data_IF_884522120349
#
_entry.id   IF_884522120349
#
_cell.length_a   1.000
_cell.length_b   1.000
_cell.length_c   1.000
_cell.angle_alpha   90.00
_cell.angle_beta   90.00
_cell.angle_gamma   90.00
#
_symmetry.space_group_name_H-M   'P 1'
#
loop_
_entity.id
_entity.type
_entity.pdbx_description
1 polymer ?
#
# COMPACT_ATOMS: atom_id res chain seq x y z
N UNK A 1 -0.75 2.29 -1.52
CA UNK A 1 -0.44 2.70 -3.17
C UNK A 1 0.97 2.39 -3.48
N UNK A 2 0.61 2.03 -4.78
CA UNK A 2 1.93 1.68 -5.48
C UNK A 2 2.99 3.12 -5.86
N UNK A 3 3.80 3.58 -5.72
CA UNK A 3 4.90 4.37 -6.24
C UNK A 3 5.97 3.79 -7.44
N UNK A 4 5.84 4.11 -8.58
CA UNK A 4 7.15 3.42 -9.43
C UNK A 4 7.83 4.51 -9.64
N UNK A 5 8.74 4.67 -9.43
CA UNK A 5 9.73 6.43 -10.02
C UNK A 5 11.35 5.68 -9.86
N UNK A 6 12.23 6.91 -10.46
CA UNK A 6 13.55 6.80 -10.51
C UNK A 6 13.77 7.37 -9.32
N UNK A 7 13.33 8.03 -8.58
CA UNK A 7 13.16 8.40 -6.78
C UNK A 7 13.40 7.57 -6.53
N UNK A 8 12.15 6.00 -6.20
CA UNK A 8 12.30 5.37 -5.36
C UNK A 8 13.39 4.20 -6.14
N UNK A 9 13.88 4.18 -7.19
CA UNK A 9 14.92 3.24 -7.36
C UNK A 9 16.56 3.74 -6.89
N UNK A 10 16.29 5.26 -6.38
CA UNK A 10 17.38 6.02 -6.33
C UNK A 10 17.97 5.92 -4.43
N UNK A 11 16.95 5.85 -4.09
CA UNK A 11 16.64 6.09 -2.28
C UNK A 11 16.40 4.46 -1.97
N UNK A 12 15.63 3.13 -2.23
CA UNK A 12 15.53 2.01 -1.83
C UNK A 12 16.86 0.82 -2.74
N UNK A 13 17.13 1.19 -3.66
CA UNK A 13 17.42 0.29 -4.83
C UNK A 13 15.98 -0.83 -5.47
N UNK A 14 15.15 -0.08 -5.40
CA UNK A 14 13.56 -0.69 -5.54
C UNK A 14 12.90 0.17 -6.56
N UNK A 15 12.63 0.11 -7.82
CA UNK A 15 12.25 0.76 -8.62
C UNK A 15 10.19 0.88 -8.17
N UNK A 16 9.93 0.15 -7.19
CA UNK A 16 8.49 0.10 -6.72
C UNK A 16 8.24 -0.52 -5.75
N UNK A 17 7.22 0.55 -4.62
CA UNK A 17 7.34 0.77 -3.33
C UNK A 17 6.41 1.21 -2.97
N UNK A 18 5.41 0.70 -1.57
CA UNK A 18 4.19 1.07 -0.90
C UNK A 18 4.43 1.70 0.27
N UNK A 19 3.00 2.95 0.05
CA UNK A 19 3.05 3.67 0.88
C UNK A 19 1.28 4.32 1.40
N UNK A 20 1.20 4.38 2.36
CA UNK A 20 -0.27 4.72 2.62
C UNK A 20 -0.78 5.84 1.74
N UNK A 21 -1.91 5.49 1.14
CA UNK A 21 -2.61 6.94 0.19
C UNK A 21 -2.94 8.17 0.86
N UNK A 22 -3.36 8.17 2.31
CA UNK A 22 -3.38 9.73 3.00
C UNK A 22 -2.02 10.54 3.41
N UNK A 23 -0.92 9.93 2.80
CA UNK A 23 0.53 10.07 2.54
C UNK A 23 0.81 11.25 1.50
N UNK A 24 0.04 10.72 0.70
CA UNK A 24 0.25 10.79 -0.58
C UNK A 24 -1.02 12.48 -1.30
N UNK A 25 -1.70 12.83 -0.14
CA UNK A 25 -2.02 14.44 -0.13
C UNK A 25 -1.90 15.67 0.08
N UNK A 26 -0.29 15.53 0.77
CA UNK A 26 0.61 16.01 0.32
C UNK A 26 1.39 16.59 -0.88
N UNK A 27 0.87 15.89 -1.79
CA UNK A 27 1.14 15.75 -3.62
C UNK A 27 0.09 16.94 -4.28
N UNK A 28 -0.19 17.27 -5.01
CA UNK A 28 -0.76 17.94 -5.87
C UNK A 28 -1.57 17.16 -6.51
N UNK A 29 -2.81 17.25 -6.90
CA UNK A 29 -3.34 16.15 -7.72
C UNK A 29 -4.40 15.28 -6.86
N UNK A 30 -4.06 15.22 -5.60
CA UNK A 30 -4.63 13.97 -4.46
C UNK A 30 -4.83 14.97 -3.14
N UNK A 31 -6.46 14.78 -2.91
CA UNK A 31 -7.02 15.11 -1.99
C UNK A 31 -7.92 13.95 -1.36
N UNK A 32 -8.29 14.48 -0.38
CA UNK A 32 -9.24 13.44 0.86
C UNK A 32 -10.71 14.17 0.06
N UNK A 33 -11.41 13.48 -0.12
CA UNK A 33 -12.78 13.50 -0.70
C UNK A 33 -13.75 13.32 0.61
N UNK A 34 -14.16 14.40 0.76
CA UNK A 34 -14.92 15.43 2.48
C UNK A 34 -16.15 15.41 1.84
N UNK A 35 -17.22 14.87 0.14
CA UNK A 35 -18.01 15.17 -0.19
C UNK A 35 -18.94 13.65 -0.25
N UNK A 36 -18.50 12.63 0.23
CA UNK A 36 -18.52 11.16 0.12
C UNK A 36 -19.67 11.13 1.85
N UNK A 37 -20.73 10.56 1.59
CA UNK A 37 -21.73 10.34 2.75
C UNK A 37 -21.70 8.86 3.40
N UNK A 38 -21.27 8.08 2.83
CA UNK A 38 -20.46 6.55 3.06
C UNK A 38 -19.41 6.38 2.58
N UNK A 39 -19.09 5.04 3.19
CA UNK A 39 -17.80 4.19 2.35
C UNK A 39 -17.82 2.87 2.80
N UNK A 40 -18.03 2.07 1.95
CA UNK A 40 -17.79 0.68 1.85
C UNK A 40 -16.89 -0.24 1.60
N UNK A 41 -16.01 -0.46 2.90
CA UNK A 41 -15.05 -1.42 2.81
C UNK A 41 -14.96 -2.75 2.33
N UNK A 42 -14.21 -3.60 1.42
CA UNK A 42 -13.98 -4.37 1.16
C UNK A 42 -12.46 -5.12 0.96
N UNK A 43 -12.38 -6.04 1.88
CA UNK A 43 -11.29 -6.62 2.04
C UNK A 43 -10.83 -7.76 1.21
N UNK A 44 -9.67 -7.65 0.54
CA UNK A 44 -9.30 -9.01 -1.17
C UNK A 44 -8.13 -9.31 -0.01
N UNK A 45 -8.34 -10.87 0.14
CA UNK A 45 -7.05 -11.34 0.68
C UNK A 45 -6.71 -12.64 -0.73
N UNK A 46 -5.36 -12.59 -0.27
CA UNK A 46 -4.87 -13.84 -1.31
C UNK A 46 -3.80 -14.61 -0.86
N UNK A 47 -2.82 -15.70 -1.04
CA UNK A 47 -2.07 -16.70 -0.48
C UNK A 47 -0.73 -15.56 -0.46
N UNK A 48 -0.32 -14.39 -1.53
CA UNK A 48 0.42 -14.13 -1.01
C UNK A 48 -0.26 -12.37 -0.98
N UNK A 49 0.94 -11.32 -0.48
CA UNK A 49 0.06 -9.36 -0.96
C UNK A 49 0.35 -9.34 -2.36
N UNK A 50 -0.89 -8.78 -2.51
CA UNK A 50 -0.87 -8.85 -4.57
C UNK A 50 -0.85 -6.88 -4.68
N UNK A 51 -0.59 -6.68 -6.03
CA UNK A 51 -1.10 -5.23 -6.16
C UNK A 51 -1.87 -5.15 -7.60
N UNK A 52 -2.73 -4.40 -6.78
CA UNK A 52 -3.93 -4.20 -7.70
C UNK A 52 -4.38 -3.52 -8.50
N UNK A 53 -5.30 -3.05 -9.02
CA UNK A 53 -5.84 -2.19 -9.78
C UNK A 53 -7.06 -1.51 -9.38
N UNK A 54 -7.06 -0.35 -9.07
CA UNK A 54 -8.81 0.06 -8.77
C UNK A 54 -9.10 1.78 -9.83
N UNK A 55 -9.80 1.73 -10.75
CA UNK A 55 -10.12 2.83 -12.18
C UNK A 55 -8.83 3.02 -12.31
N UNK A 56 -7.77 1.91 -12.47
CA UNK A 56 -6.56 2.26 -13.22
C UNK A 56 -5.16 3.07 -12.33
N UNK A 57 -6.10 3.01 -11.16
CA UNK A 57 -4.79 3.79 -10.10
C UNK A 57 -4.30 2.22 -9.67
N UNK A 58 -3.02 1.96 -9.20
CA UNK A 58 -2.61 0.99 -8.54
C UNK A 58 -2.34 1.04 -6.72
N UNK A 59 -2.78 0.36 -6.07
CA UNK A 59 -3.00 -0.52 -4.89
C UNK A 59 -2.56 -1.47 -4.37
N UNK A 60 -2.93 -2.05 -3.36
CA UNK A 60 -2.54 -3.45 -2.78
C UNK A 60 -3.73 -4.11 -2.30
N UNK A 61 -3.40 -4.95 -1.92
CA UNK A 61 -4.69 -6.16 -1.15
C UNK A 61 -4.60 -5.94 0.40
N UNK A 62 -5.03 -6.82 1.13
CA UNK A 62 -5.11 -6.59 2.29
C UNK A 62 -3.82 -7.25 3.16
N UNK A 63 -2.62 -6.62 3.33
CA UNK A 63 -1.57 -7.07 4.16
C UNK A 63 -1.92 -7.57 5.70
N UNK A 64 -2.13 -8.62 5.79
CA UNK A 64 -2.24 -8.96 7.01
C UNK A 64 -1.40 -9.00 7.90
N UNK A 65 -1.29 -7.72 8.69
CA UNK A 65 -0.48 -7.83 9.33
C UNK A 65 -0.92 -7.99 11.09
N UNK A 66 -0.62 -8.07 12.42
CA UNK A 66 -1.27 -7.75 13.70
C UNK A 66 -2.09 -7.46 13.86
N UNK A 67 -1.87 -5.78 13.25
CA UNK A 67 -3.27 -4.67 13.84
C UNK A 67 -4.20 -4.74 12.16
N UNK A 68 -3.97 -5.23 11.32
CA UNK A 68 -4.97 -5.85 10.13
C UNK A 68 -5.59 -6.55 10.67
N UNK A 69 -5.79 -8.28 10.97
CA UNK A 69 -6.42 -8.87 11.61
C UNK A 69 -6.87 -8.46 13.14
N UNK A 70 -6.63 -7.56 13.81
CA UNK A 70 -7.74 -7.08 14.87
C UNK A 70 -8.69 -5.66 14.47
N UNK A 71 -8.25 -5.46 13.46
CA UNK A 71 -9.53 -4.14 12.52
C UNK A 71 -10.64 -5.33 12.32
N UNK A 72 -10.42 -6.30 11.77
CA UNK A 72 -11.56 -7.23 11.36
C UNK A 72 -12.74 -7.27 12.26
N UNK A 73 -13.51 -7.76 12.03
CA UNK A 73 -14.77 -8.46 13.17
C UNK A 73 -14.35 -10.00 13.27
N UNK A 74 -14.76 -10.80 14.81
CA UNK A 74 -14.56 -11.28 15.14
C UNK A 74 -14.73 -12.87 14.23
N UNK A 75 -15.79 -12.89 13.53
CA UNK A 75 -16.26 -13.89 12.73
C UNK A 75 -15.46 -13.97 11.86
N UNK A 76 -15.02 -12.79 10.83
CA UNK A 76 -14.33 -12.44 9.46
C UNK A 76 -13.00 -13.00 9.84
N UNK A 77 -12.57 -12.22 10.99
CA UNK A 77 -11.27 -13.07 11.64
C UNK A 77 -10.89 -15.13 11.55
N UNK A 78 -12.02 -15.03 12.36
CA UNK A 78 -12.12 -16.48 12.09
C UNK A 78 -12.05 -17.73 10.75
N UNK A 79 -13.06 -16.67 10.61
CA UNK A 79 -12.88 -17.82 8.84
C UNK A 79 -11.57 -17.65 8.05
N UNK A 80 -10.80 -16.44 8.17
CA UNK A 80 -9.58 -15.77 7.39
C UNK A 80 -8.53 -17.18 7.92
N UNK A 81 -9.00 -16.77 9.31
CA UNK A 81 -7.53 -17.87 10.16
C UNK A 81 -8.12 -19.37 10.04
N UNK A 82 -9.24 -19.58 9.66
CA UNK A 82 -9.47 -21.45 9.14
C UNK A 82 -8.97 -21.41 7.32
N UNK A 83 -9.12 -20.36 6.84
CA UNK A 83 -8.41 -20.67 5.29
C UNK A 83 -6.81 -20.17 5.05
N UNK A 84 -5.98 -19.55 6.06
CA UNK A 84 -4.82 -19.01 6.24
C UNK A 84 -4.35 -19.05 7.57
N UNK A 85 -4.50 -20.42 8.63
CA UNK A 85 -3.70 -20.94 9.11
C UNK A 85 -2.39 -20.43 10.07
N UNK A 86 -1.33 -19.88 8.97
CA UNK A 86 -0.42 -19.28 9.18
C UNK A 86 0.02 -18.16 9.51
N UNK A 87 -1.59 -17.41 9.18
CA UNK A 87 -1.64 -15.60 9.69
C UNK A 87 -1.94 -16.10 11.09
N UNK A 88 -1.43 -16.99 11.98
CA UNK A 88 -2.13 -17.18 13.18
C UNK A 88 -0.84 -16.84 13.75
N UNK A 89 0.30 -16.83 13.46
CA UNK A 89 1.75 -16.69 13.83
C UNK A 89 1.80 -14.98 14.13
N UNK A 90 1.32 -14.54 15.02
CA UNK A 90 1.73 -12.99 14.90
C UNK A 90 2.78 -12.59 15.16
N UNK A 91 4.11 -13.57 15.24
CA UNK A 91 5.57 -12.97 15.50
C UNK A 91 6.18 -12.83 13.79
N UNK A 92 5.48 -13.35 13.43
CA UNK A 92 5.65 -13.30 11.28
C UNK A 92 5.73 -11.77 11.09
N UNK A 93 6.58 -11.23 10.80
CA UNK A 93 6.40 -9.88 10.05
C UNK A 93 5.55 -9.82 8.80
N UNK A 94 4.55 -9.37 8.33
CA UNK A 94 3.74 -9.27 6.91
C UNK A 94 4.99 -9.28 5.83
N UNK A 95 4.51 -9.65 4.68
CA UNK A 95 5.79 -9.33 3.90
C UNK A 95 4.79 -9.10 2.56
N UNK A 96 5.37 -7.52 2.04
CA UNK A 96 4.29 -7.17 0.90
C UNK A 96 5.35 -7.33 -0.13
N UNK A 97 3.93 -7.54 -1.20
CA UNK A 97 3.83 -7.38 -2.33
C UNK A 97 5.78 -7.06 -2.96
N UNK A 98 5.67 -5.62 -2.49
CA UNK A 98 6.71 -4.50 -2.97
C UNK A 98 7.36 -3.79 -1.31
N UNK A 99 8.32 -3.43 -1.36
CA UNK A 99 8.99 -2.48 -0.07
C UNK A 99 8.24 -1.95 0.58
N UNK A 100 8.19 -2.16 1.13
CA UNK A 100 6.89 -0.90 2.37
C UNK A 100 8.29 -0.03 2.93
N UNK A 101 8.66 0.89 2.63
CA UNK A 101 9.53 2.12 3.34
C UNK A 101 8.89 2.25 4.84
N UNK A 102 9.86 2.47 5.78
CA UNK A 102 9.23 2.86 7.56
C UNK A 102 9.07 4.47 7.49
N UNK A 103 8.04 5.04 8.33
CA UNK A 103 7.53 6.59 7.89
C UNK A 103 8.36 7.00 8.30
N UNK A 104 9.65 7.56 8.24
CA UNK A 104 10.92 8.54 7.74
C UNK A 104 10.95 8.58 6.14
N UNK A 105 11.37 7.52 5.90
CA UNK A 105 11.49 6.93 4.66
C UNK A 105 10.81 7.27 3.17
N UNK A 106 9.35 7.21 3.92
CA UNK A 106 8.29 7.29 2.97
C UNK A 106 7.93 8.96 2.67
N UNK A 107 8.23 9.75 4.02
CA UNK A 107 8.20 11.22 4.31
C UNK A 107 9.20 11.92 3.05
N UNK A 108 10.22 11.79 3.15
CA UNK A 108 11.46 11.84 2.58
C UNK A 108 11.16 11.86 1.00
N UNK A 109 10.52 10.46 0.52
CA UNK A 109 10.15 10.04 -0.66
C UNK A 109 9.09 11.22 -1.25
N UNK A 110 8.30 11.38 -0.19
CA UNK A 110 6.94 12.15 -1.19
C UNK A 110 7.76 13.62 -1.13
N UNK A 111 8.47 14.16 -0.05
CA UNK A 111 9.23 15.61 -0.20
C UNK A 111 10.32 15.78 -1.71
N UNK A 112 10.49 14.07 -2.03
CA UNK A 112 11.17 14.48 -3.22
C UNK A 112 10.80 14.55 -4.26
N UNK A 113 9.45 13.80 -4.77
CA UNK A 113 8.75 13.82 -5.71
C UNK A 113 7.98 15.04 -5.60
N UNK A 114 7.71 15.94 -4.81
CA UNK A 114 7.28 17.42 -4.68
C UNK A 114 8.65 18.61 -4.92
N UNK A 115 9.48 18.23 -4.37
CA UNK A 115 10.72 18.77 -4.89
C UNK A 115 11.06 18.93 -6.02
N UNK A 116 11.25 17.75 -6.85
CA UNK A 116 11.38 16.78 -7.92
C UNK A 116 10.55 17.32 -9.35
N UNK A 117 9.32 17.71 -8.99
CA UNK A 117 8.31 17.63 -9.84
C UNK A 117 7.44 16.35 -10.66
N UNK A 118 7.91 15.39 -9.91
CA UNK A 118 8.32 14.02 -10.76
C UNK A 118 6.36 13.52 -10.19
N UNK A 119 6.42 12.41 -11.22
CA UNK A 119 4.94 11.99 -10.97
C UNK A 119 5.38 10.69 -9.73
N UNK A 120 4.06 10.45 -9.07
CA UNK A 120 4.57 8.86 -8.25
C UNK A 120 4.52 7.61 -9.44
N UNK A 121 3.80 7.90 -10.44
CA UNK A 121 4.45 6.42 -11.41
C UNK A 121 4.85 6.93 -12.70
N UNK A 122 5.50 6.46 -12.80
CA UNK A 122 6.40 6.51 -14.05
C UNK A 122 6.15 5.81 -14.69
N UNK A 123 5.94 5.76 -16.44
CA UNK A 123 5.53 4.81 -17.41
C UNK A 123 7.03 3.32 -17.38
N UNK A 124 6.65 2.43 -17.47
CA UNK A 124 7.56 1.44 -17.58
C UNK A 124 8.63 1.64 -18.94
N UNK A 125 9.88 1.53 -18.41
CA UNK A 125 11.05 1.88 -19.29
C UNK A 125 10.31 0.49 -20.38
N UNK A 126 10.61 0.71 -22.26
CA UNK A 126 10.38 0.31 -23.26
C UNK A 126 11.41 -0.99 -23.16
N UNK A 127 10.54 -2.28 -23.85
CA UNK A 127 11.09 -3.68 -23.40
C UNK A 127 12.57 -3.55 -24.00
#
# INVERSE_FOLDING_TARGET
>A
MLLRSGIARRMFNASEVLVPAIKLTSLPGIFIDEEADSVTYYHLLFDRHEILFAEGAPTESLLTGPQALKSLPPQARREILSIFPELADLDAPPKGARLIPNGRQQNRLIARHLKNRRPCIEPLPPP
#
